data_IF_402860251099
#
_entry.id   IF_402860251099
#
_cell.length_a   1.000
_cell.length_b   1.000
_cell.length_c   1.000
_cell.angle_alpha   90.00
_cell.angle_beta   90.00
_cell.angle_gamma   90.00
#
_symmetry.space_group_name_H-M   'P 1'
#
loop_
_entity.id
_entity.type
_entity.pdbx_description
1 polymer ?
#
# COMPACT_ATOMS: atom_id res chain seq x y z
N UNK A 1 -15.99 -8.49 -20.80
CA UNK A 1 -16.32 -7.37 -19.38
C UNK A 1 -15.70 -7.90 -18.25
N UNK A 2 -14.46 -7.78 -17.35
CA UNK A 2 -14.08 -8.33 -16.57
C UNK A 2 -14.46 -9.09 -15.42
N UNK A 3 -16.09 -9.63 -15.31
CA UNK A 3 -16.52 -10.08 -14.09
C UNK A 3 -16.48 -8.84 -13.45
N UNK A 4 -16.18 -7.71 -13.27
CA UNK A 4 -15.72 -6.85 -12.52
C UNK A 4 -17.06 -6.86 -11.17
N UNK A 5 -18.47 -6.20 -12.30
CA UNK A 5 -20.13 -6.13 -11.91
C UNK A 5 -20.08 -6.93 -11.09
N UNK A 6 -20.00 -8.35 -11.57
CA UNK A 6 -20.64 -9.33 -10.92
C UNK A 6 -20.40 -9.69 -9.59
N UNK A 7 -18.35 -9.13 -9.45
CA UNK A 7 -18.12 -9.37 -7.82
C UNK A 7 -18.38 -8.66 -7.06
N UNK A 8 -18.33 -7.45 -7.39
CA UNK A 8 -19.10 -6.23 -6.68
C UNK A 8 -20.25 -6.76 -5.65
N UNK A 9 -21.28 -7.13 -7.33
CA UNK A 9 -22.76 -7.99 -6.62
C UNK A 9 -22.56 -8.65 -5.44
N UNK A 10 -21.78 -10.24 -5.96
CA UNK A 10 -21.66 -11.01 -4.91
C UNK A 10 -20.60 -10.77 -3.69
N UNK A 11 -20.25 -9.50 -3.60
CA UNK A 11 -19.35 -9.21 -2.31
C UNK A 11 -19.64 -7.59 -2.50
N UNK A 12 -20.89 -7.35 -2.34
CA UNK A 12 -21.50 -6.23 -1.85
C UNK A 12 -20.60 -5.32 -0.72
N UNK A 13 -21.46 -6.21 0.14
CA UNK A 13 -20.90 -5.61 1.82
C UNK A 13 -19.45 -5.56 1.77
N UNK A 14 -18.66 -6.52 1.79
CA UNK A 14 -17.22 -6.52 1.71
C UNK A 14 -16.53 -5.51 0.81
N UNK A 15 -17.21 -5.02 -0.34
CA UNK A 15 -16.79 -3.98 -1.37
C UNK A 15 -17.34 -2.38 -0.45
N UNK A 16 -18.36 -2.16 0.23
CA UNK A 16 -19.13 -0.94 0.81
C UNK A 16 -17.77 -0.86 2.43
N UNK A 17 -17.44 -1.36 2.65
CA UNK A 17 -16.68 -1.89 3.95
C UNK A 17 -15.49 -1.34 3.12
N UNK A 18 -14.81 -1.58 1.98
CA UNK A 18 -13.67 -1.06 1.45
C UNK A 18 -13.70 0.35 0.94
N UNK A 19 -14.40 0.83 0.61
CA UNK A 19 -14.97 2.00 0.06
C UNK A 19 -15.24 3.08 1.43
N UNK A 20 -15.61 2.31 2.34
CA UNK A 20 -15.49 3.04 3.64
C UNK A 20 -14.28 3.41 4.38
N UNK A 21 -13.42 2.49 4.34
CA UNK A 21 -11.98 2.32 4.75
C UNK A 21 -11.15 3.39 4.12
N UNK A 22 -11.09 3.49 2.77
CA UNK A 22 -10.95 4.48 1.70
C UNK A 22 -11.16 5.67 2.48
N UNK A 23 -12.12 5.73 2.72
CA UNK A 23 -12.74 7.19 2.99
C UNK A 23 -12.43 7.48 4.35
N UNK A 24 -11.93 6.72 5.34
CA UNK A 24 -11.94 6.41 6.71
C UNK A 24 -10.49 6.94 6.71
N UNK A 25 -9.32 6.67 5.79
CA UNK A 25 -7.77 6.81 6.06
C UNK A 25 -7.51 8.11 5.17
N UNK A 26 -8.42 8.73 4.05
CA UNK A 26 -8.04 9.80 3.40
C UNK A 26 -8.63 11.09 4.97
N UNK A 27 -9.92 10.68 5.31
CA UNK A 27 -10.21 11.72 6.43
C UNK A 27 -8.49 11.65 7.47
N UNK A 28 -8.41 10.89 7.54
CA UNK A 28 -7.24 10.54 8.46
C UNK A 28 -5.84 11.33 8.14
N UNK A 29 -5.59 10.94 6.58
CA UNK A 29 -4.72 11.36 6.10
C UNK A 29 -4.99 13.08 5.47
N UNK A 30 -5.80 13.41 5.71
CA UNK A 30 -6.23 14.91 5.88
C UNK A 30 -6.33 15.67 7.23
N UNK A 31 -6.27 15.27 8.28
CA UNK A 31 -6.21 15.25 9.45
C UNK A 31 -4.61 15.79 9.81
N UNK A 32 -3.79 14.30 9.31
CA UNK A 32 -2.50 14.67 9.53
C UNK A 32 -1.92 15.70 8.82
N UNK A 33 -2.40 15.92 7.62
CA UNK A 33 -1.97 16.97 7.23
C UNK A 33 -1.74 18.13 7.43
N UNK A 34 -3.27 18.46 7.98
CA UNK A 34 -3.86 19.87 8.82
C UNK A 34 -3.07 20.15 9.78
N UNK A 35 -2.77 19.04 11.22
CA UNK A 35 -1.96 19.03 12.17
C UNK A 35 -0.34 19.30 11.14
N UNK A 36 0.21 18.77 10.66
CA UNK A 36 1.37 18.83 9.99
C UNK A 36 1.60 20.58 9.52
N UNK A 37 0.72 20.86 8.91
CA UNK A 37 0.52 22.76 8.27
C UNK A 37 0.74 23.39 9.66
N UNK A 38 0.29 23.38 10.57
CA UNK A 38 -0.45 24.04 11.67
C UNK A 38 0.88 24.25 12.64
N UNK A 39 1.48 22.95 12.65
CA UNK A 39 3.13 23.12 13.38
C UNK A 39 4.28 23.20 12.42
N UNK A 40 4.21 23.20 11.16
CA UNK A 40 5.07 23.69 10.26
C UNK A 40 5.14 25.39 9.60
N UNK A 41 3.79 25.87 10.01
CA UNK A 41 3.41 27.37 9.23
C UNK A 41 3.19 27.32 7.80
N UNK A 42 3.33 25.85 7.29
CA UNK A 42 2.78 26.29 6.13
C UNK A 42 1.53 26.00 5.58
N UNK A 43 1.04 27.18 4.57
CA UNK A 43 -0.30 27.18 4.10
C UNK A 43 -0.45 26.54 2.65
N UNK A 44 -0.39 25.28 2.68
CA UNK A 44 -0.80 24.23 1.36
C UNK A 44 -2.15 24.96 1.18
N UNK A 45 -2.02 25.48 -0.18
CA UNK A 45 -3.57 25.63 -0.55
C UNK A 45 -4.00 24.24 -1.07
N UNK A 46 -5.22 24.27 -1.27
CA UNK A 46 -6.09 23.05 -1.54
C UNK A 46 -5.56 22.33 -2.60
N UNK A 47 -6.40 20.85 -3.46
CA UNK A 47 -5.97 20.38 -4.62
C UNK A 47 -5.98 21.71 -6.04
N UNK A 48 -4.78 21.95 -6.08
CA UNK A 48 -4.80 22.85 -7.11
C UNK A 48 -4.12 21.46 -8.33
N UNK A 49 -4.81 22.64 -9.54
CA UNK A 49 -4.56 21.81 -11.13
C UNK A 49 -3.66 20.98 -11.21
N UNK A 50 -2.42 21.31 -10.88
CA UNK A 50 -0.77 20.69 -11.10
C UNK A 50 -1.02 19.91 -9.89
N UNK A 51 -1.95 19.54 -8.88
CA UNK A 51 -1.77 18.55 -7.73
C UNK A 51 -2.67 17.52 -8.44
N UNK A 52 -3.95 17.57 -8.94
CA UNK A 52 -4.50 16.90 -9.60
C UNK A 52 -4.01 16.11 -10.58
N UNK A 53 -3.20 16.83 -11.50
CA UNK A 53 -2.40 16.19 -12.70
C UNK A 53 -1.37 15.16 -12.30
N UNK A 54 -0.61 15.85 -11.02
CA UNK A 54 0.38 15.23 -10.68
C UNK A 54 -0.62 13.59 -10.05
N UNK A 55 -1.48 13.70 -9.57
CA UNK A 55 -1.85 12.60 -8.72
C UNK A 55 -2.44 11.91 -9.91
N UNK A 56 -2.84 12.57 -10.99
CA UNK A 56 -3.46 11.38 -12.19
C UNK A 56 -2.25 10.65 -12.92
N UNK A 57 -1.26 11.44 -13.50
CA UNK A 57 -0.26 10.32 -13.63
C UNK A 57 0.34 9.76 -12.74
N UNK A 58 0.28 10.12 -11.49
CA UNK A 58 1.38 9.15 -10.96
C UNK A 58 0.30 7.88 -10.18
N UNK A 59 -0.67 8.05 -10.29
CA UNK A 59 -1.99 6.89 -10.49
C UNK A 59 -1.80 5.99 -11.57
N UNK A 60 -1.94 6.36 -12.82
CA UNK A 60 -1.39 5.61 -13.99
C UNK A 60 -0.41 4.76 -13.82
N UNK A 61 1.24 5.40 -13.61
CA UNK A 61 2.34 5.13 -13.14
C UNK A 61 2.36 3.77 -12.41
N UNK A 62 1.80 4.20 -11.60
CA UNK A 62 1.56 2.83 -10.07
C UNK A 62 1.03 1.93 -10.53
N UNK A 63 -0.32 2.26 -10.52
CA UNK A 63 -1.55 1.10 -11.79
C UNK A 63 -0.27 0.06 -12.66
N UNK A 64 0.27 0.57 -13.33
CA UNK A 64 1.26 -0.17 -14.90
C UNK A 64 2.31 -0.34 -14.01
N UNK A 65 3.31 -0.45 -12.91
CA UNK A 65 3.53 -0.90 -12.06
C UNK A 65 3.10 -2.54 -11.32
N UNK A 66 1.91 -1.91 -10.90
CA UNK A 66 1.06 -3.35 -10.23
C UNK A 66 1.05 -4.61 -10.87
N UNK A 67 0.74 -3.94 -12.18
CA UNK A 67 -0.14 -4.91 -13.25
C UNK A 67 1.36 -5.97 -13.82
N UNK A 68 2.42 -5.40 -13.25
CA UNK A 68 4.02 -6.11 -13.59
C UNK A 68 3.90 -6.69 -11.98
N UNK A 69 3.32 -7.03 -11.52
CA UNK A 69 3.34 -7.93 -10.17
C UNK A 69 4.19 -9.28 -10.56
N UNK A 70 4.94 -9.63 -10.00
CA UNK A 70 5.35 -11.63 -9.54
C UNK A 70 5.55 -12.05 -8.26
N UNK A 71 4.98 -13.34 -8.50
CA UNK A 71 5.17 -14.16 -6.87
C UNK A 71 6.48 -14.19 -6.77
N UNK A 72 6.78 -14.30 -4.82
CA UNK A 72 7.94 -14.56 -4.42
C UNK A 72 8.26 -16.07 -4.24
N UNK A 73 9.39 -16.58 -4.24
CA UNK A 73 9.61 -18.19 -3.94
C UNK A 73 9.26 -18.86 -2.63
N UNK A 74 9.34 -17.76 -1.69
CA UNK A 74 8.96 -17.77 0.14
C UNK A 74 7.44 -17.65 0.09
N UNK A 75 6.14 -17.45 -0.28
CA UNK A 75 5.55 -17.14 -0.47
C UNK A 75 4.06 -17.67 -1.04
N UNK A 76 2.95 -18.06 -0.84
CA UNK A 76 2.31 -18.46 -1.61
C UNK A 76 1.62 -17.53 -2.83
N UNK A 77 1.66 -17.82 -4.27
CA UNK A 77 1.65 -17.19 -5.04
C UNK A 77 0.20 -16.44 -5.17
N UNK A 78 -1.34 -16.19 -4.26
CA UNK A 78 -1.75 -14.53 -3.72
C UNK A 78 -0.95 -13.43 -3.20
N UNK A 79 0.61 -13.48 -2.58
CA UNK A 79 1.39 -12.73 -2.61
C UNK A 79 2.31 -12.42 -3.52
N UNK A 80 2.06 -11.27 -3.91
CA UNK A 80 3.02 -10.65 -5.00
C UNK A 80 3.22 -9.50 -4.75
N UNK A 81 4.53 -9.42 -5.23
CA UNK A 81 5.77 -8.21 -4.75
C UNK A 81 5.21 -7.08 -6.09
N UNK A 82 5.78 -6.44 -5.86
CA UNK A 82 5.31 -5.09 -7.35
C UNK A 82 6.00 -3.86 -6.75
N UNK A 83 6.24 -3.20 -7.63
CA UNK A 83 6.76 -1.51 -7.53
C UNK A 83 5.81 -0.44 -7.22
N UNK A 84 4.92 -0.54 -7.02
CA UNK A 84 3.66 0.91 -7.41
C UNK A 84 3.35 1.58 -6.34
N UNK A 85 4.15 1.13 -4.96
CA UNK A 85 4.51 2.36 -4.11
C UNK A 85 5.32 3.18 -3.92
N UNK A 86 6.22 2.64 -5.44
CA UNK A 86 7.53 3.76 -5.88
C UNK A 86 6.62 5.66 -6.33
N UNK A 87 5.66 5.51 -7.10
CA UNK A 87 5.03 6.69 -7.45
C UNK A 87 4.19 7.08 -6.53
N UNK A 88 3.94 6.54 -5.53
CA UNK A 88 2.67 6.95 -4.62
C UNK A 88 3.66 7.71 -3.25
N UNK A 89 5.00 6.79 -2.63
CA UNK A 89 6.01 7.74 -1.76
C UNK A 89 6.14 9.09 -2.35
N UNK A 90 6.74 8.67 -3.70
CA UNK A 90 7.36 10.06 -4.70
C UNK A 90 6.28 11.47 -4.73
N UNK A 91 4.88 10.80 -5.09
CA UNK A 91 4.00 12.22 -4.85
C UNK A 91 4.05 12.22 -3.61
N UNK A 92 4.06 11.49 -2.51
CA UNK A 92 3.45 11.93 -1.26
C UNK A 92 4.59 12.94 -0.25
N UNK A 93 5.68 12.44 -0.89
CA UNK A 93 6.84 13.51 -0.24
C UNK A 93 6.64 14.76 -1.39
N UNK A 94 6.37 14.32 -2.17
CA UNK A 94 6.61 15.89 -2.86
C UNK A 94 5.41 17.27 -2.54
N UNK A 95 4.52 16.00 -2.67
CA UNK A 95 2.95 17.37 -2.07
C UNK A 95 2.24 16.64 -0.78
N UNK A 96 2.76 15.78 0.17
CA UNK A 96 1.92 15.80 0.95
C UNK A 96 1.35 14.44 1.62
N UNK A 97 0.73 13.84 2.57
CA UNK A 97 0.09 12.67 2.85
C UNK A 97 -1.27 12.01 2.22
N UNK A 98 -1.86 13.25 2.00
CA UNK A 98 -3.13 12.94 1.27
C UNK A 98 -2.92 12.53 -0.34
N UNK A 99 -1.92 13.72 -0.59
CA UNK A 99 -1.54 13.22 -2.20
C UNK A 99 -1.13 11.32 -2.29
N UNK A 100 -0.57 11.09 -1.05
CA UNK A 100 0.08 9.44 -0.96
C UNK A 100 -0.88 8.85 -0.94
N UNK A 101 -2.36 9.36 -0.65
CA UNK A 101 -3.30 8.01 -0.26
C UNK A 101 -4.34 8.73 -1.21
N UNK A 102 -4.39 9.76 -2.00
CA UNK A 102 -5.22 10.15 -3.29
C UNK A 102 -4.69 8.74 -4.17
N UNK A 103 -3.14 8.76 -4.55
CA UNK A 103 -2.32 7.82 -5.39
C UNK A 103 -3.07 6.88 -5.48
N UNK A 104 -2.64 6.23 -4.06
CA UNK A 104 -2.73 4.91 -3.53
C UNK A 104 -4.17 4.10 -3.69
N UNK A 105 -5.29 5.64 -3.52
CA UNK A 105 -6.73 4.80 -3.71
C UNK A 105 -7.02 4.68 -5.48
N UNK A 106 -6.66 5.78 -6.07
CA UNK A 106 -6.78 5.39 -7.18
C UNK A 106 -6.44 4.46 -8.15
N UNK A 107 -5.02 4.47 -7.64
CA UNK A 107 -4.17 3.21 -7.90
C UNK A 107 -5.29 1.74 -8.36
N UNK A 108 -5.52 1.29 -7.09
CA UNK A 108 -6.21 0.56 -6.98
C UNK A 108 -7.96 0.23 -7.47
N UNK A 109 -8.37 1.35 -7.78
CA UNK A 109 -9.36 1.40 -8.29
C UNK A 109 -9.08 1.50 -9.93
N UNK A 110 -8.35 1.81 -10.45
CA UNK A 110 -7.88 1.70 -11.92
C UNK A 110 -7.14 -0.13 -12.17
N UNK A 111 -6.81 -0.22 -10.80
CA UNK A 111 -6.44 -1.85 -10.76
C UNK A 111 -7.78 -2.75 -11.25
N UNK A 112 -8.58 -2.51 -10.36
CA UNK A 112 -9.63 -3.10 -10.17
C UNK A 112 -10.73 -3.32 -11.55
N UNK A 113 -10.67 -1.89 -12.45
CA UNK A 113 -11.13 -1.90 -13.24
C UNK A 113 -10.51 -2.28 -14.65
N UNK A 114 -9.71 -2.57 -14.58
CA UNK A 114 -8.51 -3.40 -15.58
C UNK A 114 -8.52 -4.40 -15.51
N UNK A 115 -8.10 -4.88 -14.51
CA UNK A 115 -7.65 -6.74 -14.16
C UNK A 115 -8.31 -7.08 -13.08
N UNK A 116 -9.94 -6.39 -12.75
CA UNK A 116 -10.33 -7.11 -11.85
C UNK A 116 -9.90 -7.73 -10.18
N UNK A 117 -10.48 -8.57 -9.85
CA UNK A 117 -9.99 -9.05 -8.42
C UNK A 117 -10.12 -10.38 -8.90
N UNK A 118 -8.91 -11.57 -7.91
CA UNK A 118 -8.75 -12.10 -8.47
C UNK A 118 -8.95 -13.21 -6.77
N UNK A 119 -9.11 -11.97 -5.58
CA UNK A 119 -8.93 -12.18 -4.22
C UNK A 119 -10.03 -11.76 -3.34
N UNK A 120 -11.39 -11.77 -4.00
CA UNK A 120 -12.80 -11.37 -3.65
C UNK A 120 -12.95 -9.85 -2.74
N UNK A 121 -11.90 -8.97 -3.62
CA UNK A 121 -11.27 -7.82 -2.93
C UNK A 121 -10.33 -7.71 -1.99
N UNK A 122 -10.03 -9.10 -0.98
CA UNK A 122 -8.92 -9.03 0.34
C UNK A 122 -7.94 -8.37 -0.49
N UNK A 123 -7.30 -8.77 -1.27
CA UNK A 123 -6.03 -8.21 -1.55
C UNK A 123 -5.97 -7.19 -2.26
N UNK A 124 -6.99 -6.29 -2.64
CA UNK A 124 -7.04 -5.42 -3.38
C UNK A 124 -7.26 -4.19 -2.02
N UNK A 125 -8.00 -4.48 -0.88
CA UNK A 125 -7.89 -4.07 0.58
C UNK A 125 -6.65 -4.05 1.28
N UNK A 126 -6.04 -5.26 1.25
CA UNK A 126 -4.62 -5.76 1.69
C UNK A 126 -3.94 -4.59 1.21
N UNK A 127 -3.63 -4.59 -0.10
CA UNK A 127 -2.53 -3.48 -0.99
C UNK A 127 -2.97 -2.42 -0.58
N UNK A 128 -4.04 -1.88 -0.49
CA UNK A 128 -4.26 -0.03 -0.13
C UNK A 128 -4.24 -0.08 1.17
N UNK A 129 -4.84 -0.35 2.19
CA UNK A 129 -4.43 -0.63 4.01
C UNK A 129 -3.02 -0.76 3.94
N UNK A 130 -2.43 -1.58 3.68
CA UNK A 130 -0.80 -2.05 3.83
C UNK A 130 0.11 -0.65 3.35
N UNK A 131 -0.33 -0.65 2.04
CA UNK A 131 0.34 0.11 1.60
C UNK A 131 -0.17 2.12 2.15
N UNK A 132 -0.62 2.50 2.26
CA UNK A 132 -1.18 3.62 3.33
C UNK A 132 -0.19 3.21 4.54
N UNK A 133 -0.17 2.32 5.26
CA UNK A 133 0.19 1.80 6.77
C UNK A 133 1.98 2.02 6.39
N UNK A 134 2.11 2.24 5.17
CA UNK A 134 3.61 2.16 4.21
C UNK A 134 3.86 4.10 4.84
N UNK A 135 3.06 4.70 3.87
CA UNK A 135 2.95 5.72 2.98
C UNK A 135 2.73 6.70 4.30
N UNK A 136 1.94 6.89 4.90
CA UNK A 136 1.33 7.74 5.96
C UNK A 136 2.28 8.56 7.00
N UNK A 137 3.07 7.25 7.77
CA UNK A 137 4.09 7.92 8.39
C UNK A 137 5.14 8.28 7.72
N UNK A 138 5.49 7.72 6.51
CA UNK A 138 6.96 8.57 5.98
C UNK A 138 6.50 9.09 5.24
N UNK A 139 5.08 10.11 4.72
CA UNK A 139 5.22 11.28 4.03
C UNK A 139 4.86 12.10 5.56
N UNK A 140 4.55 11.31 6.52
CA UNK A 140 4.06 12.68 7.83
C UNK A 140 5.62 12.81 8.19
N UNK A 141 6.91 12.29 8.24
CA UNK A 141 7.94 12.48 9.23
C UNK A 141 8.83 13.31 7.97
N UNK A 142 8.80 12.97 6.92
CA UNK A 142 9.13 13.94 5.32
C UNK A 142 8.34 15.44 5.48
N UNK A 143 7.43 15.38 5.37
CA UNK A 143 6.33 16.82 5.29
C UNK A 143 7.16 17.52 6.16
N UNK A 144 7.35 17.11 7.75
CA UNK A 144 7.38 17.98 8.98
C UNK A 144 8.69 18.76 8.60
N UNK A 145 9.61 18.48 7.85
CA UNK A 145 11.06 18.20 7.85
C UNK A 145 11.66 17.67 6.34
N UNK A 146 11.96 18.83 5.29
CA UNK A 146 11.79 17.82 4.20
C UNK A 146 13.56 18.45 4.12
N UNK A 147 14.56 17.29 4.39
CA UNK A 147 15.89 16.86 3.65
C UNK A 147 16.30 15.48 3.44
N UNK A 148 17.57 15.53 3.16
CA UNK A 148 17.94 13.89 3.20
C UNK A 148 17.82 12.95 4.44
N UNK A 149 18.11 13.08 5.53
CA UNK A 149 18.03 12.89 6.99
C UNK A 149 16.56 12.29 7.64
N UNK A 150 15.91 13.46 6.92
CA UNK A 150 14.26 13.06 6.91
C UNK A 150 13.80 11.63 6.31
N UNK A 151 14.02 11.83 4.66
CA UNK A 151 13.43 10.98 3.82
C UNK A 151 14.54 9.58 3.93
N UNK A 152 15.43 9.61 4.74
CA UNK A 152 15.81 8.10 5.05
C UNK A 152 15.62 7.78 6.53
N UNK A 153 14.75 8.28 7.34
CA UNK A 153 13.73 8.25 8.44
C UNK A 153 12.63 8.14 8.34
N UNK A 154 12.15 8.40 7.03
CA UNK A 154 10.81 8.10 6.80
C UNK A 154 10.13 6.60 6.26
N UNK A 155 11.81 6.41 5.10
CA UNK A 155 11.79 4.94 4.71
C UNK A 155 11.74 4.05 5.84
N UNK A 156 13.12 4.17 6.57
CA UNK A 156 12.75 3.19 7.35
C UNK A 156 11.57 3.26 8.53
N UNK A 157 11.28 4.29 8.95
CA UNK A 157 10.16 4.15 10.22
C UNK A 157 8.82 3.42 8.89
N UNK A 158 8.60 4.06 8.14
CA UNK A 158 7.35 3.70 7.13
C UNK A 158 7.63 2.24 6.97
N UNK A 159 9.41 1.53 6.51
CA UNK A 159 9.26 -0.07 6.71
C UNK A 159 8.46 -0.94 7.42
N UNK A 160 8.98 -0.33 8.82
CA UNK A 160 9.16 -0.72 9.89
C UNK A 160 7.60 -1.04 10.18
N UNK A 161 6.51 0.20 10.22
CA UNK A 161 5.62 0.09 10.39
C UNK A 161 4.86 -0.82 9.21
N UNK A 162 5.05 -0.58 7.89
CA UNK A 162 4.61 -1.19 7.19
C UNK A 162 4.88 -2.73 7.29
N UNK A 163 5.81 -3.33 8.29
CA UNK A 163 6.34 -4.89 8.17
C UNK A 163 5.08 -5.05 9.58
N UNK A 164 5.70 -4.47 10.58
CA UNK A 164 4.68 -4.73 12.00
C UNK A 164 3.41 -4.44 11.72
N UNK A 165 2.46 -3.54 11.40
CA UNK A 165 1.11 -3.12 10.87
C UNK A 165 0.63 -4.45 9.75
N UNK A 166 1.39 -4.89 8.75
CA UNK A 166 0.74 -5.76 7.93
C UNK A 166 1.08 -7.24 8.08
N UNK A 167 1.89 -7.34 9.07
CA UNK A 167 2.47 -8.91 9.31
C UNK A 167 0.97 -9.09 10.58
N UNK A 168 0.37 -8.09 11.52
CA UNK A 168 -0.10 -8.20 12.03
C UNK A 168 -1.66 -8.37 11.84
N UNK A 169 -1.88 -7.66 10.96
CA UNK A 169 -3.26 -7.10 10.20
C UNK A 169 -3.26 -8.30 8.52
N UNK A 170 -2.58 -8.90 8.40
CA UNK A 170 -2.70 -10.36 7.78
C UNK A 170 -3.24 -11.56 8.65
N UNK A 171 -2.10 -11.76 10.30
CA UNK A 171 -3.00 -12.48 11.09
C UNK A 171 -3.96 -12.65 11.48
N UNK A 172 -4.47 -11.12 11.77
CA UNK A 172 -6.09 -10.58 12.39
C UNK A 172 -6.75 -10.79 11.54
N UNK A 173 -6.90 -10.45 10.35
CA UNK A 173 -7.80 -10.14 9.25
C UNK A 173 -8.02 -10.06 8.44
N UNK A 174 -6.72 -10.17 7.33
CA UNK A 174 -6.62 -10.84 6.11
C UNK A 174 -7.16 -12.11 5.64
N UNK A 175 -6.29 -13.07 6.77
CA UNK A 175 -6.17 -14.38 6.29
C UNK A 175 -7.57 -14.89 7.13
N UNK A 176 -7.82 -14.56 8.07
CA UNK A 176 -9.40 -15.31 8.25
C UNK A 176 -10.59 -14.74 7.44
N UNK A 177 -10.32 -13.65 6.79
CA UNK A 177 -11.41 -12.89 5.63
C UNK A 177 -11.18 -13.40 4.39
N UNK A 178 -9.95 -13.66 4.01
CA UNK A 178 -9.59 -14.50 2.63
C UNK A 178 -10.14 -15.68 2.37
N UNK A 179 -9.82 -16.84 4.23
CA UNK A 179 -10.70 -17.90 3.70
C UNK A 179 -11.52 -17.61 4.04
N UNK A 180 -12.86 -17.12 5.08
CA UNK A 180 -14.43 -16.77 4.56
C UNK A 180 -14.81 -16.79 3.15
N UNK A 181 -14.09 -15.95 2.47
CA UNK A 181 -14.46 -15.28 1.33
C UNK A 181 -14.45 -16.42 -0.05
N UNK A 182 -13.10 -17.04 0.28
CA UNK A 182 -12.82 -17.52 -0.72
C UNK A 182 -13.77 -19.44 -0.69
N UNK A 183 -14.04 -19.68 0.95
CA UNK A 183 -14.91 -20.74 1.23
C UNK A 183 -13.01 -22.06 1.18
N UNK A 184 -12.35 -21.61 1.28
CA UNK A 184 -11.19 -22.11 1.11
C UNK A 184 -10.16 -22.18 3.09
N UNK A 185 -10.65 -23.16 3.79
CA UNK A 185 -10.17 -23.63 4.97
C UNK A 185 -9.36 -23.16 5.50
N UNK A 186 -8.56 -22.04 6.06
CA UNK A 186 -7.29 -21.48 6.67
C UNK A 186 -6.06 -22.42 6.56
N UNK A 187 -6.62 -23.75 7.23
CA UNK A 187 -5.52 -24.83 7.31
C UNK A 187 -4.81 -25.27 5.66
N UNK A 188 -5.77 -25.09 4.82
CA UNK A 188 -5.61 -25.43 3.44
C UNK A 188 -4.61 -24.05 3.26
N UNK A 189 -5.01 -22.85 3.85
CA UNK A 189 -3.98 -21.77 3.04
C UNK A 189 -2.46 -21.76 4.08
N UNK A 190 -2.31 -21.89 5.38
CA UNK A 190 -1.38 -22.47 5.77
C UNK A 190 -0.28 -23.39 5.39
N UNK A 191 -1.23 -24.58 4.89
CA UNK A 191 -0.40 -25.87 3.84
C UNK A 191 0.51 -25.37 2.82
N UNK A 192 -0.76 -24.40 1.97
CA UNK A 192 0.15 -23.27 0.86
C UNK A 192 1.32 -22.65 0.86
N UNK A 193 1.76 -22.13 2.25
CA UNK A 193 2.77 -21.44 2.74
C UNK A 193 3.67 -22.34 3.32
N UNK A 194 3.63 -23.68 3.80
CA UNK A 194 4.64 -24.58 4.34
C UNK A 194 5.20 -25.55 3.46
N UNK A 195 4.22 -25.49 1.59
CA UNK A 195 4.84 -26.29 0.42
C UNK A 195 5.91 -25.25 -0.31
N UNK A 196 5.97 -23.97 0.05
CA UNK A 196 6.89 -22.79 -0.36
C UNK A 196 8.20 -22.56 0.49
N UNK A 197 7.53 -22.99 1.59
CA UNK A 197 8.60 -21.80 2.71
C UNK A 197 8.87 -23.18 4.39
N UNK A 198 9.95 -23.46 3.79
CA UNK A 198 10.82 -24.93 4.43
C UNK A 198 11.07 -24.05 5.94
N UNK A 199 11.15 -22.87 6.34
CA UNK A 199 10.86 -22.78 7.63
C UNK A 199 9.53 -22.58 8.60
N UNK A 200 8.43 -22.82 7.61
CA UNK A 200 7.09 -23.28 8.40
C UNK A 200 7.18 -25.00 8.66
N UNK A 201 6.99 -24.86 10.18
CA UNK A 201 6.72 -26.42 10.69
C UNK A 201 5.04 -26.78 11.09
N UNK A 202 4.55 -27.97 10.79
CA UNK A 202 3.06 -27.96 11.01
C UNK A 202 2.58 -27.36 12.55
N UNK A 203 3.36 -27.51 13.59
CA UNK A 203 2.96 -26.63 14.87
C UNK A 203 2.73 -24.99 14.39
N UNK A 204 3.34 -24.25 13.06
CA UNK A 204 3.86 -22.95 13.58
C UNK A 204 2.51 -22.63 13.43
N UNK A 205 1.29 -22.52 12.90
CA UNK A 205 -0.34 -22.23 12.68
C UNK A 205 0.17 -20.64 11.64
N UNK A 206 -0.68 -20.17 11.76
CA UNK A 206 -0.99 -18.35 11.60
C UNK A 206 0.08 -17.80 11.47
N UNK A 207 0.35 -17.59 12.89
CA UNK A 207 1.53 -17.29 13.14
C UNK A 207 3.00 -17.39 12.88
N UNK A 208 3.41 -18.69 12.37
CA UNK A 208 4.51 -19.28 11.23
C UNK A 208 4.19 -18.51 10.13
N UNK A 209 3.25 -19.04 9.31
CA UNK A 209 2.71 -18.34 8.19
C UNK A 209 2.48 -16.66 8.29
N UNK A 210 2.71 -16.06 9.41
CA UNK A 210 3.22 -14.14 8.99
C UNK A 210 4.17 -13.88 9.27
N UNK A 211 5.27 -15.05 10.25
CA UNK A 211 6.20 -14.76 10.40
C UNK A 211 7.33 -14.84 9.06
N UNK A 212 6.77 -15.69 8.54
CA UNK A 212 8.12 -16.69 7.56
C UNK A 212 7.11 -15.90 6.03
N UNK A 213 6.22 -16.10 5.73
CA UNK A 213 6.02 -15.49 4.60
C UNK A 213 5.43 -13.57 4.21
N UNK A 214 5.09 -13.86 5.04
CA UNK A 214 4.26 -12.45 5.43
C UNK A 214 5.43 -10.64 5.89
N UNK A 215 5.96 -11.33 7.20
CA UNK A 215 7.15 -10.23 7.46
C UNK A 215 8.24 -10.22 6.52
N UNK A 216 8.62 -11.34 6.44
CA UNK A 216 10.06 -10.96 5.01
C UNK A 216 9.38 -10.38 3.71
N UNK A 217 8.44 -10.52 3.55
CA UNK A 217 7.69 -9.85 2.03
C UNK A 217 7.88 -8.26 1.88
N UNK A 218 7.16 -7.67 3.53
CA UNK A 218 6.77 -6.59 3.73
C UNK A 218 8.11 -5.68 4.28
N UNK A 219 9.22 -6.68 4.31
CA UNK A 219 10.06 -5.80 4.33
C UNK A 219 11.32 -5.53 3.41
N UNK A 220 10.99 -6.79 2.25
CA UNK A 220 11.71 -6.77 1.36
C UNK A 220 10.98 -5.62 0.31
N UNK A 221 9.85 -5.58 0.55
CA UNK A 221 8.66 -4.73 0.00
C UNK A 221 9.09 -3.44 -0.09
N UNK A 222 8.97 -2.89 1.69
CA UNK A 222 9.33 -1.38 2.06
C UNK A 222 10.53 -1.18 1.65
N UNK A 223 11.64 -2.17 2.22
CA UNK A 223 13.03 -1.59 2.24
C UNK A 223 13.66 -1.62 0.40
N UNK A 224 12.98 -2.41 -0.93
CA UNK A 224 13.33 -2.05 -2.01
C UNK A 224 12.64 -0.21 -2.41
N UNK A 225 11.44 -0.24 -2.25
CA UNK A 225 11.08 0.70 -2.96
C UNK A 225 11.70 2.26 -1.94
N UNK A 226 11.58 2.27 -0.55
CA UNK A 226 12.37 3.11 0.25
C UNK A 226 13.81 3.13 -0.95
N UNK A 227 14.42 1.77 -0.95
CA UNK A 227 15.85 2.34 -1.50
C UNK A 227 15.50 3.33 -3.07
N UNK A 228 15.00 2.66 -3.50
CA UNK A 228 14.75 3.31 -4.97
C UNK A 228 14.52 4.67 -4.74
N UNK A 229 13.16 4.60 -4.21
CA UNK A 229 12.82 6.11 -3.89
C UNK A 229 13.61 6.97 -3.48
N UNK A 230 14.69 6.47 -2.43
CA UNK A 230 16.52 7.65 -1.97
C UNK A 230 17.03 8.02 -3.17
N UNK A 231 16.65 7.09 -3.82
CA UNK A 231 17.71 7.51 -5.49
C UNK A 231 16.81 8.05 -5.88
N UNK A 232 15.65 8.33 -6.22
CA UNK A 232 15.46 9.29 -7.39
C UNK A 232 14.35 10.02 -7.08
N UNK A 233 14.18 10.41 -5.85
CA UNK A 233 13.26 11.61 -5.44
C UNK A 233 13.89 12.84 -5.84
N UNK A 234 14.95 13.09 -5.38
CA UNK A 234 15.94 14.48 -5.38
C UNK A 234 16.11 14.69 -6.76
N UNK A 235 16.29 13.74 -8.28
CA UNK A 235 16.54 13.99 -9.41
C UNK A 235 14.94 14.40 -10.00
N UNK A 236 13.81 14.05 -9.23
CA UNK A 236 12.29 14.15 -9.83
C UNK A 236 12.38 15.42 -9.09
N UNK A 237 12.05 16.08 -8.12
CA UNK A 237 12.11 17.21 -7.57
C UNK A 237 12.14 18.41 -8.23
N UNK A 238 13.19 18.80 -8.90
CA UNK A 238 12.88 19.81 -9.70
C UNK A 238 11.62 19.62 -10.78
N UNK A 239 11.52 18.77 -11.68
CA UNK A 239 10.61 18.17 -12.53
C UNK A 239 9.32 18.59 -12.08
N UNK A 240 9.10 17.73 -10.89
CA UNK A 240 7.99 17.74 -10.30
C UNK A 240 7.23 19.38 -9.47
N UNK A 241 8.07 20.32 -9.15
CA UNK A 241 7.97 21.33 -8.79
C UNK A 241 7.98 22.38 -9.62
N UNK A 242 8.53 22.17 -10.68
CA UNK A 242 9.09 23.21 -12.06
C UNK A 242 7.67 23.62 -12.25
N UNK A 243 8.23 25.54 -12.12
CA UNK A 243 6.80 26.44 -12.13
C UNK A 243 6.20 26.77 -10.72
N UNK A 244 7.22 26.35 -9.69
CA UNK A 244 7.41 27.52 -8.42
C UNK A 244 7.87 28.92 -8.66
#
# INVERSE_FOLDING_TARGET
MNGFFKSVAENALFAAEFLLIIVAIFLAALALEKLADKKAGHKERGFSTRKMAVVGMFSAIAMILHLLDFPLPFAPNFYKLDFSELPVLIGAFAYGPVVGVAIEAIKILLKLFIKGTSTAFVGDLANFVIGCSFILPASAIYYFKKNKKSAVLSCITGTLILTLFGTAFNAVYLLPAFSKLFGLPLENILAMGQAVNPLMNDDSGIIGFVACCVAPMNLIKGGVVSLVTLLIYKPLSPIIKAGK
#
